data_IF_314671356916
#
_entry.id   IF_314671356916
#
_cell.length_a   1.000
_cell.length_b   1.000
_cell.length_c   1.000
_cell.angle_alpha   90.00
_cell.angle_beta   90.00
_cell.angle_gamma   90.00
#
_symmetry.space_group_name_H-M   'P 1'
#
loop_
_entity.id
_entity.type
_entity.pdbx_description
1 polymer ?
#
# COMPACT_ATOMS: atom_id res chain seq x y z
N UNK A 1 10.97 -23.59 7.19
CA UNK A 1 10.49 -22.21 6.06
C UNK A 1 11.45 -22.39 5.08
N UNK A 2 10.82 -22.18 3.65
CA UNK A 2 11.74 -22.40 2.42
C UNK A 2 11.81 -20.78 2.34
N UNK A 3 13.15 -20.61 2.17
CA UNK A 3 14.03 -19.43 1.70
C UNK A 3 12.60 -18.83 0.33
N UNK A 4 12.31 -17.25 0.43
CA UNK A 4 11.97 -16.68 -0.36
C UNK A 4 13.10 -15.63 -1.10
N UNK A 5 12.78 -15.52 -2.54
CA UNK A 5 13.54 -15.48 -3.66
C UNK A 5 13.13 -13.61 -3.95
N UNK A 6 13.96 -12.69 -3.58
CA UNK A 6 13.63 -11.34 -4.07
C UNK A 6 14.51 -11.32 -5.17
N UNK A 7 13.87 -10.30 -6.25
CA UNK A 7 14.24 -10.18 -7.55
C UNK A 7 13.81 -8.70 -7.58
N UNK A 8 14.37 -7.42 -8.10
CA UNK A 8 14.41 -6.34 -8.01
C UNK A 8 14.90 -6.07 -9.98
N UNK A 9 13.55 -5.88 -10.30
CA UNK A 9 13.87 -5.04 -11.66
C UNK A 9 14.17 -3.90 -11.96
N UNK A 10 14.87 -3.12 -12.73
CA UNK A 10 15.04 -1.72 -13.14
C UNK A 10 13.80 -0.81 -12.89
N UNK A 11 13.60 0.06 -12.97
CA UNK A 11 12.11 0.70 -12.97
C UNK A 11 12.82 1.75 -14.65
N UNK A 12 11.67 2.16 -15.04
CA UNK A 12 12.01 3.14 -16.60
C UNK A 12 11.35 4.47 -16.13
N UNK A 13 11.80 5.44 -16.90
CA UNK A 13 11.25 6.55 -16.49
C UNK A 13 11.47 6.93 -15.06
N UNK A 14 9.81 8.51 -14.62
CA UNK A 14 10.38 8.59 -13.49
C UNK A 14 9.38 7.92 -12.16
N UNK A 15 9.60 6.44 -12.16
CA UNK A 15 9.36 5.45 -11.24
C UNK A 15 10.55 5.34 -10.27
N UNK A 16 9.87 4.35 -9.28
CA UNK A 16 10.51 4.05 -8.58
C UNK A 16 9.81 3.58 -7.56
N UNK A 17 10.62 1.89 -7.27
CA UNK A 17 10.11 1.19 -5.93
C UNK A 17 9.99 1.76 -4.77
N UNK A 18 9.14 1.69 -3.95
CA UNK A 18 8.90 2.26 -2.86
C UNK A 18 9.31 2.30 -1.88
N UNK A 19 9.35 0.46 -1.74
CA UNK A 19 9.39 -0.54 -0.93
C UNK A 19 10.49 -1.61 -1.69
N UNK A 20 11.27 -1.66 -0.06
CA UNK A 20 12.35 -3.09 -0.71
C UNK A 20 12.42 -4.45 -0.05
N UNK A 21 13.04 -4.87 -0.18
CA UNK A 21 13.33 -6.49 0.11
C UNK A 21 13.44 -6.25 1.78
N UNK A 22 13.56 -5.26 2.68
CA UNK A 22 13.75 -5.30 4.13
C UNK A 22 12.62 -4.82 4.54
N UNK A 23 12.23 -4.10 4.13
CA UNK A 23 9.95 -3.82 4.15
C UNK A 23 9.05 -4.59 4.22
N UNK A 24 9.90 -5.28 3.04
CA UNK A 24 8.75 -7.29 2.60
C UNK A 24 9.10 -7.86 3.92
N UNK A 25 10.20 -8.21 4.14
CA UNK A 25 10.52 -9.46 4.65
C UNK A 25 10.22 -8.53 6.69
N UNK A 26 10.59 -7.38 7.06
CA UNK A 26 9.74 -7.40 8.20
C UNK A 26 7.76 -7.34 8.54
N UNK A 27 7.44 -7.13 6.96
CA UNK A 27 5.84 -7.54 7.46
C UNK A 27 5.81 -8.87 7.46
N UNK A 28 6.15 -9.85 6.45
CA UNK A 28 5.71 -11.50 6.74
C UNK A 28 6.74 -11.88 8.03
N UNK A 29 8.05 -11.56 8.78
CA UNK A 29 7.88 -11.78 9.98
C UNK A 29 7.28 -11.22 10.99
N UNK A 30 6.45 -10.18 11.02
CA UNK A 30 5.10 -10.04 12.13
C UNK A 30 4.24 -10.90 11.51
N UNK A 31 3.88 -11.94 10.29
CA UNK A 31 2.69 -12.64 10.03
C UNK A 31 3.12 -14.09 10.75
N UNK A 32 1.77 -14.52 11.13
CA UNK A 32 2.07 -16.14 11.62
C UNK A 32 2.63 -16.71 10.29
N UNK A 33 3.57 -17.71 10.16
CA UNK A 33 4.05 -18.55 9.04
C UNK A 33 3.58 -19.35 8.35
N UNK A 34 2.24 -20.06 8.46
CA UNK A 34 1.17 -20.28 7.78
C UNK A 34 0.85 -19.61 6.81
N UNK A 35 0.70 -18.22 6.55
CA UNK A 35 0.06 -17.28 5.77
C UNK A 35 0.78 -17.27 4.83
N UNK A 36 2.19 -17.44 4.55
CA UNK A 36 2.98 -16.91 3.87
C UNK A 36 3.89 -18.41 3.27
N UNK A 37 3.53 -19.47 4.21
CA UNK A 37 4.59 -20.52 3.63
C UNK A 37 4.47 -21.08 2.06
N UNK A 38 3.50 -20.68 1.08
CA UNK A 38 3.19 -20.78 -0.35
C UNK A 38 4.08 -19.80 -0.86
N UNK A 39 4.16 -18.49 -0.64
CA UNK A 39 5.25 -17.54 -0.91
C UNK A 39 6.29 -18.08 -1.68
N UNK A 40 6.81 -18.25 -2.44
CA UNK A 40 8.10 -18.13 -3.25
C UNK A 40 9.16 -16.86 -3.69
N UNK A 41 8.60 -15.90 -3.58
CA UNK A 41 9.11 -15.43 -4.08
C UNK A 41 8.41 -13.64 -4.50
N UNK A 42 9.42 -12.90 -4.34
CA UNK A 42 8.82 -10.97 -4.47
C UNK A 42 9.24 -10.77 -5.31
N UNK A 43 8.81 -9.70 -6.39
CA UNK A 43 9.24 -9.26 -7.27
C UNK A 43 9.03 -7.60 -7.30
N UNK A 44 10.08 -6.83 -7.30
CA UNK A 44 10.07 -5.18 -7.68
C UNK A 44 10.20 -4.94 -8.83
N UNK A 45 8.69 -5.19 -9.91
CA UNK A 45 8.96 -4.79 -11.47
C UNK A 45 8.67 -3.19 -11.78
N UNK A 46 8.55 -2.80 -12.53
CA UNK A 46 8.28 -1.55 -13.70
C UNK A 46 7.29 -1.54 -14.34
N UNK A 47 6.67 -3.09 -14.70
CA UNK A 47 5.01 -3.03 -15.48
C UNK A 47 3.64 -2.76 -14.64
N UNK A 48 3.85 -2.06 -14.46
CA UNK A 48 2.30 -1.66 -13.57
C UNK A 48 1.54 -1.49 -14.83
N UNK A 49 0.01 -2.04 -14.63
CA UNK A 49 -0.61 -2.31 -15.77
C UNK A 49 -1.60 -1.48 -15.19
N UNK A 50 -1.96 0.12 -15.90
CA UNK A 50 -2.35 1.06 -15.76
C UNK A 50 -2.54 1.84 -14.37
N UNK A 51 -3.69 2.82 -14.28
CA UNK A 51 -3.64 3.14 -12.51
C UNK A 51 -3.79 2.12 -11.47
N UNK A 52 -4.59 0.92 -11.57
CA UNK A 52 -5.26 0.32 -10.75
C UNK A 52 -4.08 -1.35 -10.39
N UNK A 53 -3.27 -1.47 -10.83
CA UNK A 53 -2.20 -2.79 -10.64
C UNK A 53 -1.24 -2.47 -10.25
N UNK A 54 -1.58 -2.05 -8.71
CA UNK A 54 0.08 -2.20 -7.83
C UNK A 54 0.68 -3.06 -7.84
N UNK A 55 -0.04 -4.36 -7.59
CA UNK A 55 0.84 -5.58 -7.13
C UNK A 55 -0.21 -6.67 -8.44
N UNK A 56 0.23 -7.92 -8.38
CA UNK A 56 -0.54 -9.13 -8.97
C UNK A 56 0.69 -10.43 -8.22
N UNK A 57 -0.49 -11.28 -8.35
CA UNK A 57 0.23 -12.73 -8.15
C UNK A 57 0.29 -13.67 -9.22
N UNK A 58 1.75 -13.99 -9.69
CA UNK A 58 1.51 -14.74 -10.49
C UNK A 58 1.47 -16.56 -9.92
N UNK A 59 0.40 -17.10 -10.08
CA UNK A 59 -0.38 -18.04 -9.12
C UNK A 59 0.82 -19.82 -9.31
N UNK A 60 1.07 -19.79 -10.62
CA UNK A 60 1.81 -20.53 -10.98
C UNK A 60 3.06 -20.92 -10.34
N UNK A 61 3.92 -19.63 -9.80
CA UNK A 61 5.09 -19.96 -9.50
C UNK A 61 5.32 -19.66 -7.61
N UNK A 62 3.87 -19.30 -7.32
CA UNK A 62 2.90 -18.76 -6.02
C UNK A 62 4.20 -17.48 -6.04
N UNK A 63 4.42 -16.23 -6.60
CA UNK A 63 4.71 -15.19 -6.83
C UNK A 63 4.20 -14.05 -6.50
N UNK A 64 4.39 -12.55 -5.91
CA UNK A 64 4.15 -11.69 -5.70
C UNK A 64 4.86 -10.58 -6.70
N UNK A 65 4.10 -9.81 -7.05
CA UNK A 65 4.86 -8.85 -7.66
C UNK A 65 4.49 -7.59 -7.40
N UNK A 66 5.26 -6.58 -6.86
CA UNK A 66 5.04 -5.10 -6.45
C UNK A 66 5.23 -4.21 -7.75
N UNK A 67 4.43 -3.26 -8.05
CA UNK A 67 4.83 -2.42 -9.02
C UNK A 67 5.48 -1.66 -8.79
N UNK A 68 6.75 -1.00 -9.57
CA UNK A 68 7.10 0.75 -9.17
C UNK A 68 6.05 1.52 -9.75
N UNK A 69 6.10 3.01 -8.97
CA UNK A 69 4.98 3.70 -9.49
C UNK A 69 5.80 4.98 -9.39
N UNK A 70 5.00 5.91 -9.77
CA UNK A 70 5.43 7.53 -10.67
C UNK A 70 5.89 7.86 -9.17
N UNK A 71 7.00 8.78 -9.08
CA UNK A 71 7.47 9.90 -7.64
C UNK A 71 6.17 10.76 -7.81
N UNK A 72 5.58 10.76 -8.22
CA UNK A 72 4.41 11.76 -7.52
C UNK A 72 3.14 11.49 -7.78
N UNK A 73 2.68 10.49 -7.48
CA UNK A 73 1.35 9.83 -7.01
C UNK A 73 0.09 10.11 -6.02
N UNK A 74 -0.90 9.81 -6.17
CA UNK A 74 -2.17 9.26 -5.60
C UNK A 74 -2.54 8.22 -5.44
N UNK A 75 -2.93 7.98 -4.32
CA UNK A 75 -3.52 6.20 -4.73
C UNK A 75 -4.66 6.37 -4.30
N UNK A 76 -5.53 7.26 -4.31
CA UNK A 76 -7.01 7.39 -4.21
C UNK A 76 -7.81 6.33 -4.99
N UNK A 77 -7.37 6.00 -6.08
CA UNK A 77 -8.27 5.35 -6.84
C UNK A 77 -7.86 4.20 -7.06
N UNK A 78 -6.74 3.66 -6.00
CA UNK A 78 -6.89 2.33 -5.74
C UNK A 78 -7.17 2.02 -3.81
N UNK A 79 -7.83 2.79 -3.58
CA UNK A 79 -8.58 2.56 -2.12
C UNK A 79 -9.83 1.81 -2.67
N UNK A 80 -9.99 0.40 -1.69
CA UNK A 80 -11.06 -0.52 -1.74
C UNK A 80 -12.12 0.30 -1.18
N UNK A 81 -13.36 0.35 -1.74
CA UNK A 81 -14.58 0.77 -1.12
C UNK A 81 -14.27 1.63 0.15
N UNK A 82 -14.41 1.41 1.66
CA UNK A 82 -14.30 2.39 2.67
C UNK A 82 -13.07 3.11 2.76
N UNK A 83 -11.92 2.34 2.63
CA UNK A 83 -10.95 2.78 2.84
C UNK A 83 -10.73 4.42 2.65
N UNK A 84 -10.11 5.08 3.44
CA UNK A 84 -9.92 6.61 2.99
C UNK A 84 -8.69 6.58 3.05
N UNK A 85 -7.72 8.38 2.48
CA UNK A 85 -6.12 8.05 2.28
C UNK A 85 -6.03 8.29 3.86
N UNK A 86 -6.49 8.44 4.89
CA UNK A 86 -5.83 8.47 6.15
C UNK A 86 -5.69 7.40 6.67
N UNK A 87 -6.24 6.80 6.73
CA UNK A 87 -5.47 5.42 7.23
C UNK A 87 -4.39 4.95 6.81
N UNK A 88 -3.57 6.10 5.63
CA UNK A 88 -2.31 5.33 5.26
C UNK A 88 -1.60 6.64 5.61
N UNK A 89 -2.39 7.89 6.51
CA UNK A 89 -1.60 9.12 6.56
C UNK A 89 -1.38 10.39 5.38
N UNK A 90 -2.54 10.04 4.68
CA UNK A 90 -2.48 10.72 3.18
C UNK A 90 -4.09 11.24 3.05
N UNK A 91 -3.93 12.61 2.46
CA UNK A 91 -5.47 13.47 2.09
C UNK A 91 -6.20 12.95 0.88
N UNK A 92 -7.04 13.44 1.01
CA UNK A 92 -7.81 12.97 -0.07
C UNK A 92 -7.47 14.62 -1.28
N UNK A 93 -7.95 13.92 -2.47
CA UNK A 93 -7.19 15.20 -3.76
C UNK A 93 -5.94 16.09 -3.63
N UNK A 94 -4.33 15.34 -2.53
CA UNK A 94 -3.26 15.69 -2.78
C UNK A 94 -2.37 14.65 -3.57
N UNK A 95 -1.11 15.00 -3.72
CA UNK A 95 -0.36 13.76 -3.95
C UNK A 95 -0.07 13.37 -2.65
N UNK A 96 0.00 12.29 -2.49
CA UNK A 96 0.44 11.40 -1.33
C UNK A 96 1.67 10.79 -0.74
N UNK A 97 2.38 11.75 0.71
CA UNK A 97 2.75 11.39 1.24
C UNK A 97 4.05 10.39 1.10
N UNK A 98 5.36 10.12 0.82
CA UNK A 98 6.38 8.94 0.45
C UNK A 98 5.89 7.82 1.28
N UNK A 99 5.98 8.35 2.72
CA UNK A 99 5.57 7.38 4.24
C UNK A 99 4.29 6.79 3.83
N UNK A 100 3.27 7.62 3.18
CA UNK A 100 1.66 7.19 3.07
C UNK A 100 1.89 6.41 1.95
N UNK A 101 2.47 6.40 1.09
CA UNK A 101 2.38 5.20 0.03
C UNK A 101 3.29 4.25 0.02
N UNK A 102 4.32 4.13 0.71
CA UNK A 102 5.21 2.77 1.65
C UNK A 102 3.99 2.17 1.92
N UNK A 103 3.37 2.79 3.41
CA UNK A 103 2.62 2.03 3.93
C UNK A 103 1.11 1.28 3.14
N UNK A 104 1.02 2.17 2.05
CA UNK A 104 -0.34 1.31 1.56
C UNK A 104 0.20 -0.02 0.46
N UNK A 105 1.85 0.19 -0.14
CA UNK A 105 1.95 -0.81 -0.66
C UNK A 105 2.50 -1.84 0.38
N UNK A 106 2.65 -1.98 1.37
CA UNK A 106 3.61 -3.02 2.65
C UNK A 106 1.83 -3.46 3.10
N UNK A 107 0.65 -2.67 3.54
CA UNK A 107 -0.05 -2.95 4.41
C UNK A 107 -1.48 -2.86 3.44
N UNK A 108 -1.55 -2.42 2.38
CA UNK A 108 -2.86 -2.87 1.64
C UNK A 108 -2.34 -3.49 0.62
N UNK A 109 -1.56 -3.20 -0.95
CA UNK A 109 -0.90 -4.05 -1.59
C UNK A 109 -0.43 -5.60 -1.59
N UNK A 110 0.51 -5.22 -0.88
CA UNK A 110 1.57 -6.85 -0.43
C UNK A 110 0.31 -7.28 -0.21
N UNK A 111 0.37 -6.99 1.21
CA UNK A 111 -0.87 -7.93 2.04
C UNK A 111 -2.39 -8.88 1.20
N UNK A 112 -2.76 -8.04 0.46
CA UNK A 112 -3.62 -7.96 -0.59
C UNK A 112 -3.40 -9.50 -2.04
N UNK A 113 -1.92 -9.32 -2.09
CA UNK A 113 -1.56 -10.49 -3.09
C UNK A 113 -1.09 -11.67 -2.12
N UNK A 114 -0.75 -11.43 -1.05
CA UNK A 114 -0.80 -12.54 -0.31
C UNK A 114 -1.92 -13.45 0.05
N UNK A 115 -3.06 -12.27 0.52
CA UNK A 115 -4.65 -12.74 0.61
C UNK A 115 -4.76 -13.89 -0.59
N UNK A 116 -3.99 -13.11 -2.14
CA UNK A 116 -4.84 -14.31 -3.65
C UNK A 116 -3.90 -15.03 -3.18
N UNK A 117 -3.16 -15.69 -2.56
CA UNK A 117 -2.48 -16.86 -2.27
C UNK A 117 -2.73 -17.91 -1.31
N UNK A 118 -4.13 -17.44 -0.52
CA UNK A 118 -4.89 -18.35 0.36
C UNK A 118 -6.02 -19.33 -0.43
N UNK A 119 -5.69 -20.42 0.02
CA UNK A 119 -6.04 -21.64 -0.43
C UNK A 119 -7.64 -21.65 0.55
N UNK A 120 -8.78 -21.43 -0.36
CA UNK A 120 -9.98 -21.29 0.57
C UNK A 120 -11.33 -22.47 0.36
N UNK A 121 -10.71 -23.35 -1.13
CA UNK A 121 -11.47 -24.51 -1.39
C UNK A 121 -10.54 -25.40 -1.48
N UNK A 122 -9.73 -26.64 -0.45
CA UNK A 122 -8.80 -27.05 -0.71
C UNK A 122 -8.85 -28.25 -1.86
N UNK A 123 -10.13 -28.65 -2.01
CA UNK A 123 -10.70 -30.06 -2.98
C UNK A 123 -10.69 -29.35 -4.32
N UNK A 124 -10.85 -27.97 -4.34
CA UNK A 124 -11.73 -27.60 -5.86
C UNK A 124 -10.32 -27.94 -7.16
N UNK A 125 -10.95 -28.75 -8.24
CA UNK A 125 -10.18 -29.08 -9.14
C UNK A 125 -9.42 -27.90 -10.04
N UNK A 126 -9.93 -26.57 -9.69
CA UNK A 126 -9.78 -25.72 -10.84
C UNK A 126 -9.07 -24.60 -10.17
N UNK A 127 -8.06 -23.70 -10.10
CA UNK A 127 -7.02 -22.91 -9.79
C UNK A 127 -7.80 -21.81 -9.14
N UNK A 128 -8.85 -21.07 -10.10
CA UNK A 128 -9.77 -20.11 -9.93
C UNK A 128 -10.65 -20.18 -8.61
N UNK A 129 -11.42 -21.85 -8.36
CA UNK A 129 -11.38 -21.68 -7.06
C UNK A 129 -11.16 -21.69 -6.50
N UNK A 130 -10.27 -22.69 -5.92
CA UNK A 130 -9.34 -22.91 -4.91
C UNK A 130 -8.93 -21.72 -4.17
N UNK A 131 -7.93 -20.47 -4.71
CA UNK A 131 -7.70 -19.92 -4.39
C UNK A 131 -9.05 -18.45 -4.24
N UNK A 132 -8.65 -17.60 -2.84
CA UNK A 132 -8.85 -16.96 -2.81
C UNK A 132 -8.93 -15.60 -4.53
N UNK A 133 -10.57 -15.33 -4.14
CA UNK A 133 -11.27 -14.06 -5.08
C UNK A 133 -10.65 -12.77 -4.20
N UNK A 134 -10.88 -11.73 -5.02
CA UNK A 134 -10.36 -10.01 -5.06
C UNK A 134 -11.22 -10.15 -3.46
N UNK A 135 -12.89 -10.05 -3.30
CA UNK A 135 -13.30 -9.61 -1.84
C UNK A 135 -12.44 -10.54 -0.45
N UNK A 136 -11.77 -11.76 -1.18
CA UNK A 136 -11.57 -12.13 0.22
C UNK A 136 -9.67 -12.03 0.11
N UNK A 137 -9.17 -11.53 -0.18
CA UNK A 137 -8.09 -10.89 -0.20
C UNK A 137 -7.65 -9.58 0.03
N UNK A 138 -8.77 -8.79 -0.34
CA UNK A 138 -8.82 -7.46 0.87
C UNK A 138 -9.49 -7.71 1.75
N UNK A 139 -10.40 -8.91 2.42
CA UNK A 139 -10.55 -9.29 3.54
C UNK A 139 -9.47 -9.12 4.75
N UNK A 140 -8.82 -10.36 3.70
CA UNK A 140 -7.59 -10.92 4.66
C UNK A 140 -6.36 -9.03 4.33
N UNK A 141 -6.01 -8.39 3.52
CA UNK A 141 -5.50 -7.35 3.66
C UNK A 141 -5.85 -6.12 5.01
N UNK A 142 -7.44 -6.42 5.20
CA UNK A 142 -7.76 -5.51 5.80
C UNK A 142 -7.57 -6.14 7.71
N UNK A 143 -7.65 -7.41 7.84
CA UNK A 143 -7.43 -8.28 9.01
C UNK A 143 -6.42 -7.87 9.56
N UNK A 144 -5.16 -8.66 8.30
CA UNK A 144 -4.07 -8.58 8.69
C UNK A 144 -3.26 -7.03 9.31
N UNK A 145 -3.54 -5.85 8.02
CA UNK A 145 -3.46 -5.00 8.53
C UNK A 145 -3.62 -3.91 9.92
N UNK A 146 -4.85 -4.13 9.99
CA UNK A 146 -5.46 -4.00 11.55
C UNK A 146 -4.56 -4.88 13.10
N UNK A 147 -4.29 -5.94 12.60
CA UNK A 147 -3.63 -7.16 13.90
C UNK A 147 -2.42 -6.36 13.87
N UNK A 148 -1.68 -5.89 12.67
CA UNK A 148 -0.40 -5.50 12.50
C UNK A 148 -0.12 -3.88 13.49
N UNK A 149 -0.70 -3.40 12.96
CA UNK A 149 -1.31 -1.87 13.72
C UNK A 149 -1.59 -2.05 14.75
N UNK A 150 -2.49 -2.71 15.37
CA UNK A 150 -3.24 -2.92 16.67
C UNK A 150 -1.66 -2.98 18.12
N UNK A 151 -1.24 -2.97 17.62
CA UNK A 151 0.14 -3.17 18.71
C UNK A 151 1.64 -2.10 17.97
N UNK A 152 1.99 -1.77 19.07
CA UNK A 152 3.30 -1.18 18.73
C UNK A 152 4.08 -1.67 18.41
N UNK A 153 5.16 -1.50 17.11
CA UNK A 153 6.24 -2.21 16.35
C UNK A 153 7.19 -1.01 16.86
N UNK A 154 8.24 -1.55 17.65
CA UNK A 154 9.26 -0.62 17.96
C UNK A 154 10.54 -1.11 16.78
N UNK A 155 10.46 -0.23 15.98
CA UNK A 155 11.52 -0.25 14.87
C UNK A 155 11.40 1.40 14.09
N UNK A 156 13.17 1.83 13.91
CA UNK A 156 13.45 2.94 13.49
C UNK A 156 12.48 3.52 12.16
N UNK A 157 12.07 2.67 11.38
CA UNK A 157 11.19 3.31 10.14
C UNK A 157 10.17 3.08 10.52
N UNK A 158 9.31 4.30 10.43
CA UNK A 158 7.99 4.59 11.10
C UNK A 158 6.71 4.10 9.84
N UNK A 159 7.39 3.38 8.79
CA UNK A 159 6.37 2.95 7.68
C UNK A 159 5.81 1.78 8.44
N UNK A 160 6.66 0.88 9.33
CA UNK A 160 5.62 -0.31 10.09
C UNK A 160 5.20 -0.40 10.76
N UNK A 161 4.42 1.31 11.38
CA UNK A 161 3.53 1.43 12.23
C UNK A 161 2.44 2.23 11.68
N UNK A 162 0.89 2.23 12.28
CA UNK A 162 0.21 3.01 11.88
C UNK A 162 0.86 4.38 11.49
N UNK A 163 -0.17 5.35 10.87
CA UNK A 163 0.06 6.35 10.88
C UNK A 163 0.01 7.38 12.46
N UNK A 164 1.02 8.26 13.11
CA UNK A 164 0.77 8.79 14.38
C UNK A 164 -0.59 10.35 14.06
N UNK A 165 -0.77 9.86 15.30
CA UNK A 165 -1.75 11.40 15.61
C UNK A 165 -1.48 12.51 15.26
N UNK A 166 0.19 12.92 15.38
CA UNK A 166 0.80 13.86 14.73
C UNK A 166 0.44 14.35 13.10
N UNK A 167 1.28 13.21 12.66
CA UNK A 167 1.01 13.20 11.06
C UNK A 167 -0.48 13.40 10.50
N UNK A 168 -1.56 12.47 11.48
CA UNK A 168 -3.38 13.10 10.63
C UNK A 168 -3.05 14.65 11.01
N UNK A 169 -3.07 15.17 12.39
CA UNK A 169 -2.81 16.50 12.52
C UNK A 169 -2.02 17.05 11.40
N UNK A 170 -1.07 17.07 10.73
CA UNK A 170 -0.49 17.89 10.16
C UNK A 170 -1.23 17.59 8.53
N UNK A 171 -2.04 16.68 8.12
CA UNK A 171 -2.88 16.51 6.97
C UNK A 171 -3.99 17.33 7.51
N UNK A 172 -4.38 17.36 8.58
CA UNK A 172 -5.88 18.18 8.88
C UNK A 172 -5.64 19.89 8.50
N UNK A 173 -4.41 20.59 9.44
CA UNK A 173 -4.10 22.15 8.93
C UNK A 173 -3.65 22.40 7.56
N UNK A 174 -3.07 21.28 6.95
CA UNK A 174 -2.24 21.57 5.46
C UNK A 174 -3.86 22.12 4.47
N UNK A 175 -5.07 21.09 5.10
CA UNK A 175 -6.25 21.56 4.51
C UNK A 175 -7.71 22.59 5.03
N UNK A 176 -7.00 23.49 5.96
CA UNK A 176 -7.31 24.78 6.33
C UNK A 176 -6.66 25.88 6.07
N UNK A 177 -5.48 25.91 5.79
CA UNK A 177 -4.50 26.85 5.37
C UNK A 177 -5.34 28.21 4.40
N UNK A 178 -5.82 29.25 5.06
CA UNK A 178 -6.89 29.88 4.13
C UNK A 178 -5.89 30.42 2.95
N UNK A 179 -6.63 30.43 1.30
CA UNK A 179 -6.01 30.90 0.41
C UNK A 179 -5.79 31.76 -0.04
N UNK A 180 -4.66 32.57 0.92
CA UNK A 180 -4.05 34.16 1.28
C UNK A 180 -3.53 34.33 -0.34
N UNK A 181 -4.83 34.96 -0.70
CA UNK A 181 -4.69 35.12 -2.41
C UNK A 181 -6.65 36.03 -2.53
N UNK A 182 -6.93 36.66 -1.85
CA UNK A 182 -7.70 37.80 -1.97
C UNK A 182 -7.08 39.05 -1.52
N UNK A 183 -6.23 39.98 -2.26
CA UNK A 183 -6.25 40.74 -2.41
C UNK A 183 -7.18 42.04 -1.70
N UNK A 184 -7.22 42.67 -0.61
CA UNK A 184 -8.67 43.46 -0.77
C UNK A 184 -8.37 44.94 -1.59
N UNK A 185 -8.97 45.02 -2.42
CA UNK A 185 -8.64 46.49 -3.45
C UNK A 185 -9.66 47.25 -2.38
N UNK A 186 -8.38 48.28 -1.92
CA UNK A 186 -9.44 49.79 -1.50
C UNK A 186 -10.04 50.31 -2.29
N UNK A 187 -11.26 50.74 -1.51
CA UNK A 187 -12.06 52.02 -2.29
C UNK A 187 -11.45 53.02 -2.24
N UNK A 188 -10.97 53.84 -3.68
CA UNK A 188 -11.13 54.87 -3.48
C UNK A 188 -11.71 55.79 -3.37
N UNK A 189 -11.21 56.79 -2.18
CA UNK A 189 -12.46 58.29 -2.31
C UNK A 189 -13.28 58.86 -3.40
N UNK A 190 -14.67 59.21 -3.43
CA UNK A 190 -14.87 60.01 -4.22
C UNK A 190 -14.52 61.61 -3.64
N UNK A 191 -14.18 62.48 -5.08
CA UNK A 191 -13.62 63.77 -4.43
C UNK A 191 -15.83 64.27 -4.65
#
# INVERSE_FOLDING_TARGET
>A
MRPITFVSHPTRGRRRHYVEEEDVRIVLDRLPGGLWERLRGVRFNDRGRGRRCLGYVSRGRDEISLCALPERVSLAAALFRNQCPGEFGASRGRRWPELAVRRFMLYDVLLHELGHLQVIVPKARSSRRKFAHEAFAQRFADRWRRELWSRAFDHPDPVHNPPSAEEMRALCVATYAPRSGVAASSPGNPA
#
